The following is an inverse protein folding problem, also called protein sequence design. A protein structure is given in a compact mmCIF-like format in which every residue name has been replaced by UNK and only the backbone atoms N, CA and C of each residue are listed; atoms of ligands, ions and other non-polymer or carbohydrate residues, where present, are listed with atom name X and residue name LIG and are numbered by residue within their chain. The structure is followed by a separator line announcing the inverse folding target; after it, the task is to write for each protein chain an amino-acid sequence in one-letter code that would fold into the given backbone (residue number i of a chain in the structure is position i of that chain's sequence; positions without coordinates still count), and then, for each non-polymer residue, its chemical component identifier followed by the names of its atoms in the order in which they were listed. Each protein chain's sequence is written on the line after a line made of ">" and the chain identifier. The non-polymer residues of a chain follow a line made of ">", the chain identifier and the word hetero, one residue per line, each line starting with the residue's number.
data_IF_463209429328
#
_entry.id   IF_463209429328
#
_cell.length_a   1.000
_cell.length_b   1.000
_cell.length_c   1.000
_cell.angle_alpha   90.00
_cell.angle_beta   90.00
_cell.angle_gamma   90.00
#
_symmetry.space_group_name_H-M   'P 1'
#
loop_
_entity.id
_entity.type
_entity.pdbx_description
1 polymer ?
#
# COMPACT_ATOMS: atom_id res chain seq x y z
N UNK A 1 -14.41 0.81 39.97
CA UNK A 1 -14.65 -1.17 39.56
C UNK A 1 -13.81 -0.83 38.65
N UNK A 2 -12.59 -2.31 38.62
CA UNK A 2 -11.93 -2.44 37.58
C UNK A 2 -12.72 -2.99 36.28
N UNK A 3 -12.56 -2.22 34.78
CA UNK A 3 -13.10 -2.77 34.02
C UNK A 3 -11.92 -4.40 34.05
N UNK A 4 -12.50 -6.00 34.11
CA UNK A 4 -11.92 -6.61 33.29
C UNK A 4 -11.69 -6.57 31.49
N UNK A 5 -10.20 -6.78 31.27
CA UNK A 5 -10.68 -6.92 29.68
C UNK A 5 -11.59 -7.92 29.47
N UNK A 6 -12.22 -7.74 27.97
CA UNK A 6 -12.75 -8.40 27.22
C UNK A 6 -11.99 -8.88 26.65
N UNK A 7 -11.59 -10.66 26.64
CA UNK A 7 -10.71 -11.21 26.08
C UNK A 7 -11.29 -11.37 24.08
N UNK A 8 -10.58 -10.50 23.80
CA UNK A 8 -11.15 -10.63 22.20
C UNK A 8 -10.85 -12.06 21.86
N UNK A 9 -11.66 -12.58 21.19
CA UNK A 9 -11.15 -14.18 20.70
C UNK A 9 -10.97 -13.88 18.82
N UNK A 10 -9.71 -13.85 18.74
CA UNK A 10 -9.22 -13.57 17.33
C UNK A 10 -9.46 -15.51 16.51
N UNK A 11 -10.37 -15.30 15.28
CA UNK A 11 -10.30 -16.58 14.89
C UNK A 11 -9.04 -17.09 14.37
N UNK A 12 -9.15 -18.32 14.43
CA UNK A 12 -7.64 -18.95 14.10
C UNK A 12 -6.45 -18.70 15.51
N UNK A 13 -6.75 -18.15 16.23
CA UNK A 13 -6.17 -17.97 17.37
C UNK A 13 -6.57 -19.08 18.54
N UNK A 14 -5.20 -20.19 18.02
CA UNK A 14 -5.10 -21.81 19.04
C UNK A 14 -5.28 -20.76 20.87
N UNK A 15 -6.27 -20.53 21.56
CA UNK A 15 -6.21 -20.77 22.51
C UNK A 15 -4.86 -21.45 23.90
N UNK A 16 -3.50 -21.44 23.05
CA UNK A 16 -2.43 -21.82 23.53
C UNK A 16 -1.99 -20.57 24.42
N UNK A 17 -1.72 -20.52 25.81
CA UNK A 17 -0.77 -20.41 26.80
C UNK A 17 -0.08 -19.87 26.64
N UNK A 18 1.27 -20.68 25.69
CA UNK A 18 1.94 -21.01 25.18
C UNK A 18 3.12 -19.21 24.98
N UNK A 19 4.13 -19.15 25.15
CA UNK A 19 4.87 -18.03 24.66
C UNK A 19 5.30 -17.92 23.61
N UNK A 20 5.11 -17.15 22.56
CA UNK A 20 5.38 -16.95 21.15
C UNK A 20 6.99 -17.44 21.09
N UNK A 21 7.79 -16.56 22.13
CA UNK A 21 8.83 -16.37 22.40
C UNK A 21 10.03 -17.80 22.22
N UNK A 22 9.26 -18.74 23.28
CA UNK A 22 9.48 -19.97 23.27
C UNK A 22 9.28 -20.98 22.62
N UNK A 23 8.38 -20.72 21.39
CA UNK A 23 7.82 -21.13 20.05
C UNK A 23 8.51 -20.89 18.83
N UNK A 24 9.09 -19.66 18.80
CA UNK A 24 9.92 -19.09 17.43
C UNK A 24 10.58 -18.32 18.27
N UNK A 25 11.97 -18.33 17.19
CA UNK A 25 13.07 -17.15 17.59
C UNK A 25 12.94 -16.57 16.64
N UNK A 26 12.97 -15.53 16.54
CA UNK A 26 12.91 -14.24 16.37
C UNK A 26 14.41 -14.05 15.74
N UNK A 27 14.41 -13.51 14.01
CA UNK A 27 15.64 -13.46 13.61
C UNK A 27 16.04 -11.82 13.12
N UNK A 28 16.06 -11.36 11.59
CA UNK A 28 16.85 -9.92 11.64
C UNK A 28 14.96 -9.86 11.05
N UNK A 29 15.22 -8.05 11.35
CA UNK A 29 13.89 -7.73 10.62
C UNK A 29 13.99 -7.78 9.05
N UNK A 30 12.43 -7.95 8.67
CA UNK A 30 12.74 -8.17 6.49
C UNK A 30 11.35 -6.66 6.55
N UNK A 31 10.71 -6.47 6.81
CA UNK A 31 9.97 -5.02 7.02
C UNK A 31 9.65 -4.79 8.17
N UNK A 32 8.95 -3.36 7.51
CA UNK A 32 8.35 -2.79 8.72
C UNK A 32 6.84 -1.98 7.77
N UNK A 33 5.45 -2.25 8.23
CA UNK A 33 4.17 -2.10 7.90
C UNK A 33 3.58 -0.82 8.47
N UNK A 34 2.55 -0.81 8.42
CA UNK A 34 1.87 0.50 8.80
C UNK A 34 1.04 0.29 10.29
N UNK A 35 1.30 -0.95 10.64
CA UNK A 35 0.72 -1.56 11.69
C UNK A 35 1.71 -2.56 12.90
N UNK A 36 2.76 -2.70 12.68
CA UNK A 36 4.11 -3.15 13.24
C UNK A 36 5.20 -3.28 11.88
N UNK A 37 6.11 -4.78 12.41
CA UNK A 37 7.55 -4.76 12.19
C UNK A 37 7.18 -6.41 11.66
N UNK A 38 7.92 -6.94 10.19
CA UNK A 38 8.14 -8.54 10.28
C UNK A 38 9.60 -8.69 9.81
N UNK A 39 9.42 -9.83 10.99
CA UNK A 39 10.67 -10.55 10.85
C UNK A 39 10.83 -11.77 10.16
N UNK A 40 11.90 -12.09 9.99
CA UNK A 40 12.51 -13.60 9.39
C UNK A 40 12.41 -14.35 10.75
N UNK A 41 12.17 -15.54 10.82
CA UNK A 41 12.22 -16.64 12.61
C UNK A 41 12.50 -17.64 12.14
N UNK A 42 12.14 -18.83 12.84
CA UNK A 42 12.15 -20.05 13.21
C UNK A 42 11.67 -20.85 13.76
N UNK A 43 10.19 -21.81 13.34
CA UNK A 43 9.64 -22.64 14.42
C UNK A 43 10.11 -23.64 15.34
N UNK A 44 10.51 -23.40 16.40
CA UNK A 44 11.64 -24.10 17.11
C UNK A 44 11.43 -25.60 17.11
N UNK A 45 9.96 -25.74 16.69
CA UNK A 45 9.43 -27.08 16.73
C UNK A 45 9.73 -28.02 15.42
N UNK A 46 9.45 -27.21 14.50
CA UNK A 46 9.90 -27.80 12.97
C UNK A 46 10.92 -27.99 12.01
N UNK A 47 11.48 -26.49 12.91
CA UNK A 47 13.06 -26.19 12.31
C UNK A 47 12.83 -25.29 10.81
N UNK A 48 11.34 -25.02 10.95
CA UNK A 48 11.07 -24.18 9.49
C UNK A 48 11.43 -22.56 9.25
N UNK A 49 11.37 -22.00 8.57
CA UNK A 49 12.03 -20.65 8.59
C UNK A 49 10.49 -20.14 8.27
N UNK A 50 10.22 -19.04 8.93
CA UNK A 50 8.55 -18.24 9.02
C UNK A 50 9.07 -16.77 8.94
N UNK A 51 8.00 -15.61 8.70
CA UNK A 51 8.09 -14.85 8.83
C UNK A 51 6.86 -14.21 9.67
N UNK A 52 7.28 -13.49 10.68
CA UNK A 52 6.41 -13.02 11.91
C UNK A 52 6.46 -11.69 11.93
N UNK A 53 4.93 -11.23 12.01
CA UNK A 53 4.69 -9.98 11.89
C UNK A 53 3.96 -9.45 13.20
N UNK A 54 4.58 -8.52 13.51
CA UNK A 54 4.66 -8.37 15.39
C UNK A 54 3.46 -7.14 15.03
N UNK A 55 2.48 -6.57 15.88
CA UNK A 55 1.39 -5.70 15.74
C UNK A 55 1.55 -5.50 17.33
N UNK A 56 1.69 -3.70 17.62
CA UNK A 56 1.55 -3.45 18.82
C UNK A 56 0.02 -3.42 18.73
N UNK A 57 -1.03 -4.22 19.84
CA UNK A 57 -2.70 -3.62 19.55
C UNK A 57 -2.63 -2.38 20.71
N UNK A 58 -1.88 -1.93 21.52
CA UNK A 58 -2.35 -0.62 21.91
C UNK A 58 -1.87 0.41 21.02
N UNK A 59 -0.88 0.47 20.17
CA UNK A 59 -0.26 1.51 19.46
C UNK A 59 -1.67 1.21 17.80
N UNK A 60 -2.31 0.19 18.41
CA UNK A 60 -3.47 -0.39 16.80
C UNK A 60 -4.86 0.04 17.17
N UNK A 61 -5.10 0.53 18.38
CA UNK A 61 -6.11 0.43 19.24
C UNK A 61 -7.60 0.65 18.53
N UNK A 62 -7.40 1.55 17.16
CA UNK A 62 -8.32 1.64 16.39
C UNK A 62 -9.02 0.76 15.20
N UNK A 63 -7.64 -0.05 14.87
CA UNK A 63 -7.57 -1.01 13.84
C UNK A 63 -8.03 -2.42 14.18
N UNK A 64 -8.05 -3.25 15.47
CA UNK A 64 -8.05 -4.27 16.05
C UNK A 64 -8.92 -4.84 15.56
N UNK A 65 -10.40 -4.50 15.04
CA UNK A 65 -11.25 -5.06 14.25
C UNK A 65 -10.69 -5.60 12.98
N UNK A 66 -10.30 -4.23 12.04
CA UNK A 66 -9.85 -4.79 10.88
C UNK A 66 -8.22 -6.05 10.53
N UNK A 67 -7.68 -5.74 12.08
CA UNK A 67 -6.67 -6.76 12.00
C UNK A 67 -7.21 -8.40 11.98
N UNK A 68 -8.37 -8.39 12.91
CA UNK A 68 -8.95 -9.75 13.13
C UNK A 68 -9.38 -10.56 11.83
N UNK A 69 -9.91 -8.95 10.92
CA UNK A 69 -11.03 -9.50 9.79
C UNK A 69 -9.80 -9.74 8.63
N UNK A 70 -8.77 -9.21 8.95
CA UNK A 70 -7.17 -9.97 8.12
C UNK A 70 -6.85 -11.32 8.12
N UNK A 71 -6.73 -11.51 9.65
CA UNK A 71 -6.42 -12.67 10.26
C UNK A 71 -7.65 -13.78 9.78
N UNK A 72 -8.91 -13.39 9.85
CA UNK A 72 -10.31 -14.26 9.34
C UNK A 72 -9.92 -14.83 7.87
N UNK A 73 -9.38 -13.73 7.11
CA UNK A 73 -9.35 -13.90 6.00
C UNK A 73 -8.11 -14.83 5.42
N UNK A 74 -7.47 -14.78 6.25
CA UNK A 74 -5.78 -15.74 5.69
C UNK A 74 -6.18 -16.57 5.84
N UNK A 75 -6.51 -16.95 7.46
CA UNK A 75 -6.80 -18.75 7.94
C UNK A 75 -7.60 -19.31 7.36
N UNK A 76 -8.56 -18.83 6.33
CA UNK A 76 -9.56 -19.20 5.49
C UNK A 76 -8.94 -19.83 4.23
N UNK A 77 -7.77 -18.98 3.32
CA UNK A 77 -7.03 -19.01 2.21
C UNK A 77 -6.45 -20.43 2.47
N UNK A 78 -6.43 -21.36 1.11
CA UNK A 78 -5.34 -22.63 1.27
C UNK A 78 -5.22 -22.70 -0.47
N UNK A 79 -4.45 -21.76 -0.58
CA UNK A 79 -3.58 -22.02 -2.36
C UNK A 79 -2.63 -21.60 -2.12
N UNK A 80 -1.81 -22.20 -3.66
CA UNK A 80 -0.34 -22.06 -3.46
C UNK A 80 0.19 -20.77 -4.31
N UNK A 81 -0.74 -19.93 -4.23
CA UNK A 81 -0.52 -18.52 -4.92
C UNK A 81 -0.72 -17.12 -3.94
N UNK A 82 -1.46 -17.64 -2.51
CA UNK A 82 -1.15 -16.62 -1.62
C UNK A 82 -0.66 -17.38 -0.56
N UNK A 83 0.18 -16.32 0.49
CA UNK A 83 1.14 -16.61 1.31
C UNK A 83 0.30 -17.23 2.35
N UNK A 84 1.03 -18.48 3.44
CA UNK A 84 0.37 -19.53 3.88
C UNK A 84 0.29 -18.51 5.20
N UNK A 85 -0.61 -18.85 6.41
CA UNK A 85 -0.92 -18.75 7.39
C UNK A 85 -0.56 -19.53 8.39
N UNK A 86 0.23 -19.55 9.05
CA UNK A 86 0.26 -20.76 10.49
C UNK A 86 -0.44 -20.62 11.84
N UNK A 87 -0.76 -19.31 12.28
CA UNK A 87 -1.21 -18.86 13.47
C UNK A 87 -0.85 -17.61 13.60
N UNK A 88 -1.75 -17.21 15.22
CA UNK A 88 -1.21 -16.00 15.89
C UNK A 88 -1.22 -16.24 17.28
N UNK A 89 -0.73 -15.55 18.11
CA UNK A 89 -0.14 -15.44 19.41
C UNK A 89 -0.47 -14.45 19.65
N UNK A 90 -0.72 -13.86 21.05
CA UNK A 90 -0.98 -12.87 21.96
C UNK A 90 -0.27 -12.80 22.95
N UNK A 91 1.19 -11.86 22.88
CA UNK A 91 1.75 -11.53 24.21
C UNK A 91 1.73 -10.38 24.70
N UNK A 92 0.88 -9.83 26.14
CA UNK A 92 1.01 -8.62 26.31
C UNK A 92 0.08 -8.33 25.62
N UNK A 93 0.85 -6.71 25.13
CA UNK A 93 -0.24 -6.40 24.17
C UNK A 93 0.23 -6.46 22.59
N UNK A 94 1.60 -6.90 22.41
CA UNK A 94 1.63 -7.67 21.33
C UNK A 94 1.06 -8.80 20.49
N UNK A 95 0.58 -8.78 18.94
CA UNK A 95 0.03 -9.99 18.45
C UNK A 95 1.34 -10.21 17.43
N UNK A 96 1.75 -11.77 17.50
CA UNK A 96 2.07 -12.30 16.71
C UNK A 96 1.45 -13.11 15.82
N UNK A 97 1.69 -12.83 14.50
CA UNK A 97 0.96 -13.68 13.26
C UNK A 97 2.26 -14.15 12.09
N UNK A 98 2.21 -15.23 11.88
CA UNK A 98 2.90 -16.47 12.02
C UNK A 98 2.43 -16.69 10.19
N UNK A 99 3.53 -16.74 9.27
CA UNK A 99 3.20 -16.99 7.93
C UNK A 99 4.13 -17.39 7.34
N UNK A 100 4.20 -17.96 6.30
CA UNK A 100 4.84 -18.16 5.07
C UNK A 100 5.79 -17.26 4.98
N UNK A 101 7.37 -17.50 5.03
CA UNK A 101 8.71 -16.95 4.65
C UNK A 101 8.81 -17.06 3.09
N UNK A 102 8.92 -15.72 2.58
CA UNK A 102 9.34 -15.93 0.74
C UNK A 102 10.75 -15.32 0.52
N UNK A 103 11.84 -15.75 0.61
CA UNK A 103 12.99 -15.46 0.41
C UNK A 103 13.25 -14.52 -0.58
N UNK A 104 12.72 -14.70 -1.61
CA UNK A 104 13.08 -14.02 -3.12
C UNK A 104 12.86 -12.48 -2.70
N UNK A 105 11.83 -11.60 -1.54
CA UNK A 105 11.38 -10.23 -1.65
C UNK A 105 9.99 -10.24 -2.60
N UNK A 106 10.23 -9.15 -2.24
CA UNK A 106 8.76 -8.06 -3.09
C UNK A 106 9.11 -8.25 -4.38
N UNK A 107 8.21 -8.06 -5.19
CA UNK A 107 8.40 -7.63 -6.67
C UNK A 107 9.10 -5.62 -6.63
N UNK A 108 8.34 -4.92 -5.73
CA UNK A 108 8.94 -4.03 -5.40
C UNK A 108 10.29 -3.78 -5.29
N UNK A 109 10.51 -4.89 -4.12
CA UNK A 109 12.25 -5.01 -4.14
C UNK A 109 13.27 -5.08 -5.10
N UNK A 110 12.66 -6.52 -5.85
CA UNK A 110 13.36 -6.68 -7.28
C UNK A 110 13.46 -5.40 -7.84
N UNK A 111 12.44 -4.39 -8.46
CA UNK A 111 12.66 -3.52 -9.47
C UNK A 111 13.73 -2.05 -9.01
N UNK A 112 14.23 -2.55 -7.53
CA UNK A 112 15.30 -1.63 -6.90
C UNK A 112 16.41 -2.19 -7.70
N UNK A 113 16.71 -3.09 -8.42
CA UNK A 113 17.74 -3.69 -9.10
C UNK A 113 17.75 -3.72 -10.14
N UNK A 114 16.97 -3.28 -10.84
CA UNK A 114 16.63 -2.94 -12.86
C UNK A 114 15.04 -3.15 -13.22
N UNK A 115 15.15 -3.08 -13.97
CA UNK A 115 13.77 -2.91 -14.94
C UNK A 115 13.07 -4.24 -14.94
N UNK A 116 12.10 -4.93 -15.56
CA UNK A 116 11.71 -6.08 -15.65
C UNK A 116 11.50 -6.33 -17.42
N UNK A 117 11.71 -7.12 -17.86
CA UNK A 117 11.01 -7.62 -19.37
C UNK A 117 9.60 -8.03 -18.66
N UNK A 118 9.15 -8.04 -20.42
CA UNK A 118 7.81 -8.33 -20.77
C UNK A 118 7.53 -9.95 -20.49
N UNK A 119 8.61 -10.39 -20.66
CA UNK A 119 7.85 -11.96 -20.45
C UNK A 119 8.36 -11.99 -18.25
N UNK A 120 9.09 -11.61 -17.97
CA UNK A 120 8.84 -11.76 -16.30
C UNK A 120 7.76 -10.80 -15.93
N UNK A 121 7.22 -9.74 -16.28
CA UNK A 121 5.89 -8.75 -16.24
C UNK A 121 4.76 -10.02 -16.53
N UNK A 122 4.74 -10.63 -17.81
CA UNK A 122 3.54 -11.62 -18.28
C UNK A 122 3.76 -12.82 -17.40
N UNK A 123 4.88 -13.28 -16.51
CA UNK A 123 5.41 -14.24 -15.58
C UNK A 123 4.51 -14.24 -14.16
N UNK A 124 4.82 -12.68 -14.06
CA UNK A 124 4.56 -12.61 -12.31
C UNK A 124 2.74 -11.98 -12.53
N UNK A 125 1.97 -11.21 -13.61
CA UNK A 125 0.85 -11.43 -13.72
C UNK A 125 0.20 -12.85 -13.93
N UNK A 126 0.64 -13.44 -14.49
CA UNK A 126 -0.09 -14.82 -14.75
C UNK A 126 -0.20 -15.50 -13.42
N UNK A 127 0.54 -15.45 -12.49
CA UNK A 127 0.75 -16.12 -11.32
C UNK A 127 -0.54 -15.26 -10.22
N UNK A 128 -0.02 -13.55 -10.14
CA UNK A 128 -1.10 -12.71 -9.38
C UNK A 128 -2.39 -13.12 -9.79
N UNK A 129 -2.78 -13.27 -10.87
CA UNK A 129 -4.40 -13.40 -11.84
C UNK A 129 -4.38 -14.62 -11.15
N UNK A 130 -3.84 -16.03 -11.31
CA UNK A 130 -4.08 -17.05 -10.46
C UNK A 130 -4.36 -17.21 -9.38
N UNK A 131 -4.03 -16.47 -8.65
CA UNK A 131 -4.44 -15.79 -7.14
C UNK A 131 -5.33 -15.07 -6.52
N UNK A 132 -5.85 -14.57 -7.66
CA UNK A 132 -6.77 -13.54 -7.79
C UNK A 132 -7.66 -14.38 -8.34
N UNK A 133 -7.93 -15.51 -8.81
CA UNK A 133 -9.13 -16.16 -9.66
C UNK A 133 -9.45 -17.01 -8.32
N UNK A 134 -8.56 -17.88 -7.61
CA UNK A 134 -9.18 -18.63 -6.47
C UNK A 134 -9.65 -17.76 -5.30
N UNK A 135 -8.99 -16.44 -4.96
CA UNK A 135 -9.88 -15.16 -4.10
C UNK A 135 -10.90 -14.99 -4.64
N UNK A 136 -11.46 -15.11 -5.46
CA UNK A 136 -12.89 -14.13 -6.21
C UNK A 136 -13.29 -15.94 -5.98
N UNK A 137 -13.57 -16.82 -6.74
CA UNK A 137 -13.92 -18.05 -6.29
C UNK A 137 -14.40 -18.25 -5.10
N UNK A 138 -13.67 -17.75 -4.11
CA UNK A 138 -13.61 -17.94 -2.72
C UNK A 138 -14.94 -16.82 -2.40
N UNK A 139 -14.97 -16.12 -2.88
CA UNK A 139 -15.72 -14.45 -2.86
C UNK A 139 -15.17 -13.35 -2.01
N UNK A 140 -13.68 -13.49 -2.25
CA UNK A 140 -13.06 -12.87 -1.53
C UNK A 140 -12.20 -11.88 -2.11
N UNK A 141 -11.73 -10.77 -1.70
CA UNK A 141 -11.28 -9.43 -2.72
C UNK A 141 -10.38 -9.06 -1.84
N UNK A 142 -8.67 -8.69 -2.58
CA UNK A 142 -7.86 -8.50 -2.05
C UNK A 142 -7.53 -7.26 -1.30
N UNK A 143 -8.07 -5.93 -2.11
CA UNK A 143 -8.09 -4.97 -1.67
C UNK A 143 -7.05 -3.92 -2.15
N UNK A 144 -5.30 -4.49 -1.88
CA UNK A 144 -4.17 -3.80 -1.64
C UNK A 144 -3.64 -4.68 -2.92
N UNK A 145 -3.62 -5.29 -4.11
CA UNK A 145 -3.05 -5.34 -5.18
C UNK A 145 -1.78 -4.11 -5.53
N UNK A 146 -0.44 -4.72 -5.37
CA UNK A 146 0.50 -3.51 -5.43
C UNK A 146 1.45 -4.67 -5.68
N UNK A 147 2.72 -4.01 -6.33
CA UNK A 147 4.34 -4.92 -6.31
C UNK A 147 4.98 -4.98 -4.89
N UNK A 148 4.25 -3.80 -3.82
CA UNK A 148 5.04 -4.50 -2.69
C UNK A 148 4.53 -5.76 -2.13
N UNK A 149 3.10 -5.95 -1.92
CA UNK A 149 2.18 -7.05 -1.54
C UNK A 149 2.36 -8.67 -2.67
N UNK A 150 3.48 -8.80 -3.65
CA UNK A 150 3.66 -9.39 -4.63
C UNK A 150 5.38 -10.18 -3.96
N UNK A 151 4.61 -11.17 -3.25
CA UNK A 151 6.04 -11.68 -2.98
C UNK A 151 6.66 -13.12 -3.53
N UNK A 152 7.89 -13.29 -3.55
CA UNK A 152 8.46 -14.60 -4.13
C UNK A 152 9.11 -15.43 -3.57
N UNK A 153 9.54 -16.45 -3.68
CA UNK A 153 10.16 -17.59 -2.63
C UNK A 153 11.68 -17.44 -3.95
N UNK A 154 12.48 -18.07 -3.32
CA UNK A 154 13.51 -18.29 -3.67
C UNK A 154 13.85 -19.01 -4.89
N UNK A 155 12.46 -19.81 -5.13
CA UNK A 155 12.72 -20.35 -6.48
C UNK A 155 11.54 -19.79 -7.28
N UNK A 156 11.60 -18.22 -7.00
CA UNK A 156 10.46 -18.06 -7.65
C UNK A 156 9.09 -17.52 -8.41
N UNK A 157 8.41 -18.53 -7.31
CA UNK A 157 7.21 -18.76 -6.96
C UNK A 157 6.40 -17.27 -6.59
N UNK A 158 5.41 -16.95 -6.93
CA UNK A 158 4.91 -16.03 -6.91
C UNK A 158 3.48 -15.99 -5.96
N UNK A 159 3.21 -15.38 -4.92
CA UNK A 159 2.00 -14.98 -3.91
C UNK A 159 2.00 -13.78 -3.64
N UNK A 160 0.75 -14.27 -3.66
CA UNK A 160 0.02 -13.02 -2.70
C UNK A 160 0.11 -12.64 -0.99
N UNK A 161 0.58 -11.37 -0.96
CA UNK A 161 0.50 -11.05 0.59
C UNK A 161 -0.20 -10.18 0.89
N UNK A 162 -0.53 -9.66 2.28
CA UNK A 162 -1.03 -8.84 2.77
C UNK A 162 -2.24 -8.25 2.32
N UNK A 163 -3.43 -9.03 2.75
CA UNK A 163 -4.62 -8.67 1.96
C UNK A 163 -4.93 -6.87 2.98
N UNK A 164 -5.07 -6.03 2.02
CA UNK A 164 -5.63 -4.88 2.46
C UNK A 164 -6.49 -4.93 3.70
N UNK A 165 -5.98 -4.36 4.94
CA UNK A 165 -6.86 -3.79 6.02
C UNK A 165 -8.26 -3.12 5.41
N UNK A 166 -8.58 -2.70 4.21
CA UNK A 166 -9.54 -2.11 3.70
C UNK A 166 -10.49 -3.28 3.72
N UNK A 167 -11.19 -3.82 4.84
CA UNK A 167 -11.46 -4.70 6.00
C UNK A 167 -13.28 -4.07 4.98
N UNK A 168 -14.14 -4.56 4.90
CA UNK A 168 -15.51 -3.81 4.13
C UNK A 168 -15.51 -2.51 4.59
N UNK A 169 -15.53 -1.74 3.43
CA UNK A 169 -15.83 -0.29 4.14
C UNK A 169 -17.47 0.09 4.34
N UNK A 170 -17.50 -0.34 5.61
CA UNK A 170 -18.42 0.17 6.01
C UNK A 170 -18.56 1.58 6.56
N UNK A 171 -19.88 1.75 6.31
CA UNK A 171 -19.71 3.81 6.56
C UNK A 171 -19.23 3.97 7.68
N UNK A 172 -18.69 3.07 9.08
CA UNK A 172 -17.58 3.52 9.66
C UNK A 172 -16.51 3.93 9.50
N UNK A 173 -15.61 3.25 8.84
CA UNK A 173 -14.27 3.33 8.61
C UNK A 173 -14.09 4.52 8.01
N UNK A 174 -14.93 4.47 7.01
CA UNK A 174 -14.55 6.20 6.28
C UNK A 174 -14.95 7.61 6.88
N UNK A 175 -15.40 7.24 7.82
CA UNK A 175 -15.84 8.51 8.44
C UNK A 175 -14.42 8.50 9.73
N UNK A 176 -13.67 7.17 9.56
CA UNK A 176 -12.17 7.55 10.49
C UNK A 176 -11.23 8.36 9.27
N UNK A 177 -10.86 8.90 9.61
CA UNK A 177 -9.69 9.89 8.89
C UNK A 177 -8.15 9.26 8.98
N UNK A 178 -8.20 7.96 8.81
CA UNK A 178 -6.98 7.49 8.59
C UNK A 178 -6.98 6.82 7.03
N UNK A 179 -7.00 7.67 6.09
CA UNK A 179 -6.27 7.38 5.10
C UNK A 179 -4.80 6.49 5.10
N UNK A 180 -4.94 5.53 5.62
CA UNK A 180 -3.60 4.44 5.71
C UNK A 180 -3.75 4.15 4.33
N UNK A 181 -2.81 4.16 3.69
CA UNK A 181 -2.89 3.66 2.17
C UNK A 181 -2.25 4.76 1.17
N UNK A 182 -1.23 4.06 0.48
CA UNK A 182 -1.14 5.17 -0.99
C UNK A 182 -2.54 4.64 -2.03
N UNK A 183 -3.39 6.02 -2.68
CA UNK A 183 -4.35 5.80 -3.72
C UNK A 183 -4.01 5.28 -4.70
N UNK A 184 -3.04 5.27 -5.11
CA UNK A 184 -2.61 5.12 -6.51
C UNK A 184 -2.78 3.60 -7.08
N UNK A 185 -3.27 2.81 -6.60
CA UNK A 185 -3.47 1.78 -6.83
C UNK A 185 -5.49 1.66 -7.05
N UNK A 186 -6.06 2.34 -6.13
CA UNK A 186 -7.44 2.18 -6.11
C UNK A 186 -8.46 2.49 -7.10
N UNK A 187 -9.07 1.84 -7.29
CA UNK A 187 -10.60 1.88 -8.21
C UNK A 187 -11.22 2.86 -8.07
N UNK A 188 -11.95 3.68 -8.97
CA UNK A 188 -12.43 5.12 -9.02
C UNK A 188 -13.55 4.95 -8.36
N UNK A 189 -14.72 3.53 -8.64
CA UNK A 189 -15.67 3.11 -7.51
C UNK A 189 -15.32 2.68 -5.80
N UNK A 190 -14.12 2.65 -5.58
CA UNK A 190 -13.98 2.56 -4.15
C UNK A 190 -13.28 3.69 -3.24
N UNK A 191 -12.79 4.81 -4.58
CA UNK A 191 -12.58 6.24 -3.81
C UNK A 191 -14.09 7.03 -3.65
N UNK A 192 -14.68 6.37 -4.85
CA UNK A 192 -16.22 7.07 -4.56
C UNK A 192 -16.92 6.32 -3.46
N UNK A 193 -17.04 5.93 -2.44
CA UNK A 193 -17.34 4.37 -1.94
C UNK A 193 -18.69 3.95 -2.39
N UNK A 194 -18.51 3.98 -3.43
CA UNK A 194 -19.63 3.13 -4.50
C UNK A 194 -19.79 1.38 -4.01
N UNK A 195 -20.87 1.13 -4.21
CA UNK A 195 -20.96 -0.50 -4.08
C UNK A 195 -19.63 -1.29 -5.06
N UNK A 196 -18.49 -1.97 -4.70
CA UNK A 196 -17.51 -2.67 -5.61
C UNK A 196 -17.50 -4.23 -5.13
N UNK A 197 -16.86 -4.70 -5.99
CA UNK A 197 -17.07 -6.36 -5.95
C UNK A 197 -15.44 -6.25 -6.07
N UNK A 198 -15.35 -7.65 -6.93
CA UNK A 198 -13.76 -8.38 -6.99
C UNK A 198 -13.47 -7.65 -9.20
N UNK A 199 -13.71 -6.60 -9.23
CA UNK A 199 -13.27 -5.98 -10.32
C UNK A 199 -12.68 -5.09 -9.87
N UNK A 200 -12.57 -4.59 -8.25
CA UNK A 200 -11.77 -3.63 -7.77
C UNK A 200 -10.55 -4.31 -7.76
N UNK A 201 -10.24 -5.49 -7.68
CA UNK A 201 -8.83 -5.80 -7.89
C UNK A 201 -8.31 -5.98 -9.00
N UNK A 202 -9.01 -5.94 -9.97
CA UNK A 202 -8.94 -6.01 -11.61
C UNK A 202 -8.33 -4.68 -12.06
N UNK A 203 -8.52 -3.87 -11.44
CA UNK A 203 -8.01 -2.57 -11.73
C UNK A 203 -6.92 -1.92 -10.89
N UNK A 204 -6.83 -2.63 -9.75
CA UNK A 204 -5.73 -2.54 -9.16
C UNK A 204 -4.35 -3.35 -9.65
N UNK A 205 -4.31 -4.53 -10.23
CA UNK A 205 -3.51 -5.27 -10.76
C UNK A 205 -3.30 -4.75 -12.59
N UNK A 206 -4.24 -3.81 -13.07
CA UNK A 206 -3.88 -2.51 -14.08
C UNK A 206 -2.80 -2.14 -13.65
N UNK A 207 -2.71 -1.04 -12.44
CA UNK A 207 -1.81 -0.21 -11.74
C UNK A 207 -1.02 -0.64 -11.67
N UNK A 208 -0.64 -2.15 -11.47
CA UNK A 208 0.41 -3.03 -10.42
C UNK A 208 1.12 -3.29 -12.44
N UNK A 209 0.40 -3.80 -13.01
CA UNK A 209 1.14 -3.90 -14.27
C UNK A 209 1.73 -2.62 -15.08
N UNK A 210 1.49 -1.39 -14.53
CA UNK A 210 2.05 -0.22 -14.86
C UNK A 210 3.32 0.17 -14.48
N UNK A 211 3.18 -0.44 -12.81
CA UNK A 211 4.60 -0.16 -11.79
C UNK A 211 5.43 -1.18 -11.91
N UNK A 212 5.00 -2.40 -12.66
CA UNK A 212 6.19 -3.28 -13.08
C UNK A 212 6.70 -3.03 -14.34
N UNK A 213 6.16 -2.08 -14.99
CA UNK A 213 6.94 -2.02 -16.59
C UNK A 213 7.87 -0.32 -16.10
N UNK A 214 7.38 0.53 -15.01
CA UNK A 214 7.68 1.52 -15.26
C UNK A 214 8.47 1.69 -14.28
N UNK A 215 8.49 0.80 -13.05
CA UNK A 215 9.12 1.43 -11.82
C UNK A 215 8.31 1.68 -10.79
N UNK A 216 7.11 2.72 -11.38
CA UNK A 216 5.99 2.91 -10.07
C UNK A 216 4.86 3.42 -10.83
N UNK A 217 3.85 3.07 -9.95
CA UNK A 217 2.70 3.57 -10.61
C UNK A 217 2.04 4.84 -10.82
N UNK A 218 1.32 5.16 -11.68
CA UNK A 218 0.86 6.60 -11.99
C UNK A 218 0.67 7.79 -11.34
N UNK A 219 0.97 8.55 -11.84
CA UNK A 219 0.84 9.80 -10.37
C UNK A 219 1.99 10.04 -9.23
N UNK A 220 2.85 9.19 -9.26
CA UNK A 220 3.49 8.37 -8.07
C UNK A 220 3.92 10.28 -7.67
N UNK A 221 4.67 10.96 -8.60
CA UNK A 221 5.00 12.55 -8.65
C UNK A 221 3.68 12.91 -7.94
N UNK A 222 2.84 12.93 -7.68
CA UNK A 222 1.70 13.51 -6.97
C UNK A 222 1.74 13.31 -5.26
N UNK A 223 1.01 13.95 -4.71
CA UNK A 223 0.50 14.36 -3.37
C UNK A 223 -1.25 13.40 -3.50
N UNK A 224 -0.84 12.17 -2.61
CA UNK A 224 -1.79 11.14 -2.34
C UNK A 224 -3.16 11.78 -2.39
N UNK A 225 -3.45 12.93 -1.60
CA UNK A 225 -4.56 13.31 -1.42
C UNK A 225 -5.43 14.07 -2.88
N UNK A 226 -4.78 14.55 -3.56
CA UNK A 226 -4.89 14.93 -4.86
C UNK A 226 -5.14 14.01 -5.46
N UNK A 227 -4.53 12.82 -6.01
CA UNK A 227 -4.57 11.57 -6.85
C UNK A 227 -5.95 10.78 -6.56
N UNK A 228 -6.46 10.86 -4.92
CA UNK A 228 -7.88 10.77 -5.07
C UNK A 228 -8.98 11.23 -5.41
N UNK A 229 -8.74 12.96 -5.86
CA UNK A 229 -9.87 13.39 -6.56
C UNK A 229 -9.48 13.47 -8.20
N UNK A 230 -8.50 12.90 -8.60
CA UNK A 230 -8.09 13.01 -10.07
C UNK A 230 -8.54 11.49 -10.44
N UNK A 231 -8.52 10.24 -9.92
CA UNK A 231 -8.88 9.08 -10.22
C UNK A 231 -10.16 8.51 -10.39
N UNK A 232 -11.70 9.29 -9.99
CA UNK A 232 -12.82 9.37 -10.41
C UNK A 232 -12.44 10.62 -11.72
N UNK A 233 -12.22 11.33 -11.61
CA UNK A 233 -12.44 12.90 -12.39
C UNK A 233 -12.06 12.09 -14.13
N UNK A 234 -10.58 11.79 -13.87
CA UNK A 234 -9.33 11.62 -15.52
C UNK A 234 -9.81 10.44 -16.09
N UNK A 235 -9.43 10.53 -17.15
CA UNK A 235 -9.34 9.07 -17.97
C UNK A 235 -8.94 8.10 -17.33
N UNK A 236 -8.54 6.63 -17.53
CA UNK A 236 -7.63 5.81 -17.01
C UNK A 236 -6.67 6.05 -17.89
N UNK A 237 -5.73 5.94 -16.75
CA UNK A 237 -3.90 5.54 -17.07
C UNK A 237 -3.70 4.71 -18.38
N UNK A 238 -3.08 4.95 -19.32
CA UNK A 238 -2.56 4.19 -19.94
C UNK A 238 -1.17 3.76 -20.19
N UNK A 239 -0.89 2.56 -20.74
CA UNK A 239 0.80 1.92 -20.68
C UNK A 239 1.25 2.54 -21.94
N UNK A 240 2.52 3.58 -21.87
CA UNK A 240 3.02 4.82 -22.24
C UNK A 240 4.41 4.35 -22.56
N UNK A 241 4.81 4.03 -23.33
CA UNK A 241 6.15 3.56 -23.78
C UNK A 241 6.74 2.73 -25.11
N UNK A 242 7.92 2.12 -25.04
CA UNK A 242 8.08 0.91 -25.74
C UNK A 242 7.68 -0.57 -25.67
N UNK A 243 6.38 -0.39 -25.93
CA UNK A 243 5.67 -2.04 -25.01
C UNK A 243 4.98 -2.51 -26.33
N UNK A 244 5.02 -3.68 -26.12
CA UNK A 244 4.27 -4.31 -27.33
C UNK A 244 2.80 -3.99 -27.05
N UNK A 245 2.23 -4.34 -28.08
CA UNK A 245 0.51 -3.50 -28.38
C UNK A 245 -0.14 -4.85 -27.35
N UNK A 246 0.49 -5.95 -27.13
CA UNK A 246 -0.71 -6.81 -26.43
C UNK A 246 -0.56 -6.86 -24.98
N UNK A 247 0.62 -5.98 -24.75
CA UNK A 247 0.55 -5.69 -23.39
C UNK A 247 -0.45 -4.08 -22.93
N UNK A 248 -0.28 -2.92 -23.94
CA UNK A 248 -1.54 -2.07 -23.70
C UNK A 248 -2.18 -2.71 -23.68
N UNK A 249 -2.90 -3.81 -24.60
CA UNK A 249 -4.33 -3.82 -24.50
C UNK A 249 -4.67 -4.44 -23.73
N UNK A 250 -3.74 -5.45 -22.43
CA UNK A 250 -3.84 -5.60 -21.34
C UNK A 250 -4.06 -5.01 -20.45
N UNK A 251 -3.26 -3.87 -20.46
CA UNK A 251 -3.61 -2.97 -19.55
C UNK A 251 -4.79 -1.88 -19.01
N UNK A 252 -5.15 -1.60 -20.77
CA UNK A 252 -6.35 -1.16 -21.16
C UNK A 252 -7.61 -2.05 -20.27
N UNK A 253 -7.77 -2.86 -20.69
CA UNK A 253 -8.36 -3.87 -20.32
C UNK A 253 -9.03 -4.03 -18.62
N UNK A 254 -7.77 -3.78 -18.47
CA UNK A 254 -8.01 -3.94 -16.62
C UNK A 254 -8.53 -2.58 -16.10
N UNK A 255 -7.71 -1.68 -16.81
CA UNK A 255 -8.41 0.02 -16.60
C UNK A 255 -9.35 0.60 -16.86
N UNK A 256 -10.17 -0.06 -17.12
CA UNK A 256 -11.89 0.64 -17.60
C UNK A 256 -12.70 1.32 -16.29
N UNK A 257 -13.15 2.58 -16.58
CA UNK A 257 -13.47 3.38 -15.68
C UNK A 257 -14.79 2.48 -15.24
N UNK A 258 -15.82 1.96 -16.02
CA UNK A 258 -16.71 0.90 -15.62
C UNK A 258 -16.30 -0.67 -14.91
N UNK A 259 -16.65 -0.79 -13.68
CA UNK A 259 -16.09 -2.32 -13.54
C UNK A 259 -16.70 -3.65 -14.50
N UNK A 260 -17.93 -3.04 -14.90
CA UNK A 260 -18.06 -4.44 -15.85
C UNK A 260 -18.03 -4.49 -16.87
N UNK A 261 -16.99 -3.53 -17.18
CA UNK A 261 -16.33 -3.98 -18.57
C UNK A 261 -14.98 -4.44 -18.37
N UNK A 262 -14.64 -4.26 -17.08
CA UNK A 262 -13.13 -5.63 -16.69
C UNK A 262 -13.64 -6.48 -16.90
N UNK A 263 -12.38 -7.61 -17.45
CA UNK A 263 -12.63 -8.48 -17.15
C UNK A 263 -12.34 -9.35 -16.33
N UNK A 264 -12.47 -10.84 -15.92
CA UNK A 264 -12.53 -11.52 -14.89
C UNK A 264 -11.16 -11.85 -14.75
N UNK A 265 -10.45 -12.69 -13.28
CA UNK A 265 -8.78 -12.50 -13.26
C UNK A 265 -8.96 -14.03 -14.25
N UNK A 266 -10.11 -14.68 -14.03
CA UNK A 266 -10.18 -16.22 -15.30
C UNK A 266 -10.11 -15.41 -16.76
N UNK A 267 -10.63 -15.07 -16.92
CA UNK A 267 -10.57 -14.06 -18.45
C UNK A 267 -9.22 -13.63 -18.55
N UNK A 268 -8.85 -13.17 -17.55
CA UNK A 268 -7.36 -12.09 -18.29
C UNK A 268 -5.93 -13.74 -18.19
N UNK A 269 -6.37 -14.57 -17.51
CA UNK A 269 -5.41 -15.32 -17.79
C UNK A 269 -5.15 -16.09 -19.00
N UNK A 270 -6.47 -15.61 -20.29
CA UNK A 270 -6.89 -15.89 -21.58
C UNK A 270 -6.44 -15.39 -22.33
N UNK A 271 -5.62 -13.84 -21.56
CA UNK A 271 -5.72 -12.20 -22.81
C UNK A 271 -3.98 -13.13 -23.44
N UNK A 272 -3.62 -12.34 -24.31
CA UNK A 272 -3.07 -12.78 -25.54
C UNK A 272 -1.71 -12.45 -25.27
N UNK A 273 -1.75 -11.24 -24.19
CA UNK A 273 -0.47 -10.81 -23.78
C UNK A 273 0.05 -11.73 -22.72
N UNK A 274 -0.49 -12.17 -21.70
CA UNK A 274 -0.57 -13.57 -20.46
C UNK A 274 -0.35 -15.26 -21.73
N UNK A 275 -0.83 -15.21 -22.58
CA UNK A 275 -0.55 -16.67 -23.27
C UNK A 275 0.68 -16.86 -24.00
N UNK A 276 1.21 -15.50 -24.71
CA UNK A 276 1.83 -15.23 -25.53
C UNK A 276 3.42 -15.17 -24.50
N UNK A 277 3.59 -14.78 -23.49
CA UNK A 277 4.62 -14.21 -23.12
C UNK A 277 4.98 -14.49 -21.91
N UNK A 278 4.04 -15.08 -20.80
CA UNK A 278 4.33 -15.48 -19.59
C UNK A 278 5.20 -17.24 -20.03
N UNK A 279 6.31 -17.47 -18.95
CA UNK A 279 7.35 -18.45 -18.69
C UNK A 279 6.89 -19.11 -17.44
N UNK A 280 7.83 -20.16 -17.35
CA UNK A 280 7.91 -20.78 -16.48
C UNK A 280 8.32 -19.97 -14.94
N UNK A 281 7.79 -20.57 -13.65
CA UNK A 281 8.15 -19.32 -13.06
C UNK A 281 9.64 -19.44 -12.42
N UNK A 282 10.33 -20.46 -12.57
CA UNK A 282 11.82 -19.99 -12.44
C UNK A 282 12.62 -19.25 -13.24
N UNK A 283 11.91 -19.02 -14.29
CA UNK A 283 11.98 -17.51 -15.23
C UNK A 283 12.77 -15.89 -14.27
N UNK A 284 11.76 -16.42 -13.44
CA UNK A 284 11.84 -14.98 -12.54
C UNK A 284 13.13 -14.91 -11.03
N UNK A 285 13.74 -16.19 -10.86
CA UNK A 285 14.53 -16.70 -9.88
C UNK A 285 16.32 -15.67 -10.93
N UNK A 286 16.23 -15.40 -11.90
CA UNK A 286 17.01 -14.07 -12.30
C UNK A 286 16.77 -13.02 -11.46
N UNK A 287 15.71 -12.49 -11.65
CA UNK A 287 15.31 -11.15 -11.09
C UNK A 287 15.81 -11.43 -9.42
N UNK A 288 15.78 -12.80 -8.81
CA UNK A 288 16.61 -12.55 -7.42
C UNK A 288 17.78 -12.53 -7.00
N UNK A 289 18.38 -13.38 -7.96
CA UNK A 289 19.89 -13.11 -7.89
C UNK A 289 20.60 -12.18 -8.40
N UNK A 290 20.13 -11.11 -9.12
CA UNK A 290 20.01 -9.47 -9.82
C UNK A 290 20.03 -8.81 -8.59
N UNK A 291 19.22 -8.72 -7.53
CA UNK A 291 18.42 -8.61 -6.63
C UNK A 291 19.12 -8.96 -5.14
N UNK A 292 20.16 -10.10 -5.30
CA UNK A 292 20.70 -10.25 -4.37
C UNK A 292 22.61 -9.72 -4.36
N UNK A 293 23.26 -9.99 -5.67
CA UNK A 293 24.09 -9.05 -6.31
C UNK A 293 23.75 -7.68 -5.83
N UNK A 294 22.94 -7.05 -6.45
CA UNK A 294 22.54 -5.79 -5.88
C UNK A 294 22.91 -4.97 -4.64
N UNK A 295 22.73 -5.85 -3.67
CA UNK A 295 22.79 -5.83 -2.15
C UNK A 295 24.19 -6.08 -1.78
N UNK A 296 24.75 -7.11 -2.04
CA UNK A 296 25.99 -7.04 -1.93
C UNK A 296 27.00 -6.32 -2.34
N UNK A 297 26.73 -5.15 -3.55
CA UNK A 297 27.41 -4.33 -3.83
C UNK A 297 27.21 -3.23 -3.00
N UNK A 298 27.03 -3.06 -2.21
CA UNK A 298 26.23 -2.43 -1.01
C UNK A 298 25.36 -1.41 -0.99
N UNK A 299 24.40 -1.32 -1.79
CA UNK A 299 23.26 -0.87 -2.04
C UNK A 299 22.17 -0.95 -0.79
N UNK A 300 22.40 -0.38 0.14
CA UNK A 300 21.64 -0.82 1.48
C UNK A 300 20.36 -0.26 1.11
N UNK A 301 18.91 -0.36 1.90
CA UNK A 301 18.20 0.46 2.19
C UNK A 301 17.75 1.38 2.74
N UNK A 302 18.71 1.67 3.85
CA UNK A 302 19.13 2.94 4.47
C UNK A 302 19.20 4.38 4.13
N UNK A 303 18.72 4.65 3.56
CA UNK A 303 18.20 6.27 3.29
C UNK A 303 16.61 6.57 4.04
N UNK A 304 16.42 5.77 4.51
CA UNK A 304 15.10 6.99 5.90
C UNK A 304 15.01 6.48 6.82
N UNK A 305 15.80 7.07 7.73
CA UNK A 305 15.88 7.34 9.29
C UNK A 305 17.35 7.97 9.80
N UNK A 306 17.68 8.54 9.75
CA UNK A 306 18.12 10.04 10.16
C UNK A 306 17.28 10.80 11.25
N UNK A 307 16.82 10.54 12.05
CA UNK A 307 17.02 11.22 13.32
C UNK A 307 17.30 10.46 14.51
N UNK A 308 18.69 11.18 14.99
CA UNK A 308 19.33 11.00 15.86
C UNK A 308 19.08 10.05 16.96
N UNK A 309 20.78 9.45 17.50
CA UNK A 309 21.36 9.55 18.91
C UNK A 309 22.46 8.22 18.29
N UNK A 310 23.59 9.17 19.45
CA UNK A 310 24.86 8.41 19.21
C UNK A 310 25.05 6.65 20.11
N UNK A 311 25.56 6.39 19.31
CA UNK A 311 26.64 5.55 20.45
C UNK A 311 27.12 3.87 20.03
N UNK A 312 27.96 3.75 19.46
CA UNK A 312 28.96 2.34 19.27
C UNK A 312 28.80 1.45 19.27
N UNK A 313 29.66 1.33 18.04
CA UNK A 313 30.18 0.09 17.52
C UNK A 313 29.79 -1.51 18.20
N UNK A 314 29.74 -2.44 17.16
CA UNK A 314 30.47 -3.11 16.94
C UNK A 314 30.07 -4.76 16.05
N UNK A 315 30.54 -5.24 15.08
CA UNK A 315 30.43 -6.33 14.11
C UNK A 315 29.78 -6.68 13.36
N UNK A 316 30.41 -6.13 11.98
CA UNK A 316 29.80 -6.53 10.67
C UNK A 316 29.59 -7.90 10.64
N UNK A 317 28.14 -8.65 10.67
CA UNK A 317 27.80 -9.47 9.86
C UNK A 317 27.27 -9.37 8.31
N UNK A 318 27.57 -9.65 7.60
CA UNK A 318 26.86 -9.87 6.33
C UNK A 318 25.81 -10.29 6.43
N UNK A 319 24.61 -9.63 6.05
CA UNK A 319 23.16 -10.54 6.30
C UNK A 319 22.54 -9.86 4.51
N UNK A 320 22.76 -11.43 3.97
CA UNK A 320 22.59 -11.49 2.61
C UNK A 320 20.82 -11.72 2.37
N UNK A 321 19.94 -11.42 3.25
CA UNK A 321 18.77 -11.25 2.94
C UNK A 321 18.01 -10.07 2.32
N UNK A 322 16.94 -10.37 1.59
CA UNK A 322 16.12 -9.22 0.64
C UNK A 322 14.87 -8.64 1.89
N UNK A 323 14.75 -7.39 2.13
CA UNK A 323 14.11 -6.89 3.46
C UNK A 323 12.97 -6.78 2.47
N UNK A 324 11.36 -7.03 3.16
CA UNK A 324 10.05 -6.85 2.89
C UNK A 324 9.74 -5.47 2.83
N UNK A 325 9.30 -4.88 1.83
CA UNK A 325 9.43 -3.21 2.25
C UNK A 325 7.74 -3.07 1.39
N UNK A 326 6.90 -2.46 2.62
CA UNK A 326 5.61 -2.47 2.61
C UNK A 326 5.29 -0.90 1.84
N UNK A 327 6.37 0.00 2.09
CA UNK A 327 6.42 1.37 1.26
C UNK A 327 5.66 1.41 -0.22
N UNK A 328 4.89 2.41 -0.42
CA UNK A 328 4.54 2.54 -1.58
C UNK A 328 5.01 3.56 -2.16
N UNK A 329 5.96 4.41 -1.79
CA UNK A 329 6.58 4.93 -3.04
C UNK A 329 8.09 4.99 -2.95
N UNK A 330 8.85 5.00 -3.81
CA UNK A 330 10.01 5.42 -4.14
C UNK A 330 10.52 7.05 -4.00
N UNK A 331 11.56 7.44 -3.11
CA UNK A 331 12.23 8.32 -3.29
C UNK A 331 12.67 8.45 -4.54
N UNK A 332 12.92 9.15 -5.26
CA UNK A 332 13.86 9.54 -6.11
C UNK A 332 15.35 9.97 -5.89
N UNK A 333 16.43 9.25 -6.11
CA UNK A 333 17.66 9.93 -5.99
C UNK A 333 17.98 11.08 -6.48
N UNK A 334 18.04 12.21 -5.67
CA UNK A 334 18.61 13.57 -5.61
C UNK A 334 19.66 13.53 -6.73
N UNK A 335 19.61 14.23 -8.14
CA UNK A 335 20.50 14.85 -8.73
C UNK A 335 21.89 15.43 -8.11
N UNK A 336 22.92 14.75 -8.53
CA UNK A 336 24.51 15.36 -7.79
C UNK A 336 24.36 16.53 -7.75
N UNK A 337 24.32 17.20 -6.82
CA UNK A 337 24.60 18.17 -6.03
C UNK A 337 25.81 19.05 -6.99
N UNK A 338 25.57 19.88 -8.04
CA UNK A 338 26.47 21.27 -8.54
C UNK A 338 26.56 22.04 -7.34
N UNK A 339 27.70 22.19 -6.96
CA UNK A 339 28.06 23.25 -5.85
C UNK A 339 27.75 24.94 -6.85
N UNK A 340 27.43 25.93 -6.55
CA UNK A 340 27.48 26.91 -6.23
C UNK A 340 26.01 27.96 -5.34
N UNK A 341 26.28 28.84 -4.78
CA UNK A 341 26.03 29.35 -3.52
C UNK A 341 24.29 29.91 -3.82
N UNK A 342 23.96 29.99 -2.54
CA UNK A 342 23.02 30.96 -1.95
C UNK A 342 21.92 31.34 -3.00
N UNK A 343 20.24 30.36 -2.01
CA UNK A 343 19.41 30.94 -1.89
C UNK A 343 18.98 30.10 -1.39
N UNK A 344 18.17 30.60 0.00
CA UNK A 344 17.51 29.85 1.10
C UNK A 344 15.86 29.78 0.41
N UNK A 345 15.58 28.94 -0.07
CA UNK A 345 14.16 28.01 -0.79
C UNK A 345 13.68 27.21 0.04
N UNK A 346 12.60 27.74 0.72
CA UNK A 346 11.51 27.37 1.53
C UNK A 346 11.03 25.96 0.63
N UNK A 347 11.41 25.15 1.75
CA UNK A 347 10.58 23.98 1.37
C UNK A 347 9.09 24.19 1.60
N UNK A 348 8.13 24.36 0.58
CA UNK A 348 6.85 24.66 0.98
C UNK A 348 6.18 23.30 1.15
N UNK A 349 6.38 22.74 2.30
CA UNK A 349 4.99 21.63 2.95
C UNK A 349 3.65 22.42 2.24
N UNK A 350 3.41 21.76 1.12
CA UNK A 350 1.87 21.42 0.56
C UNK A 350 0.73 21.28 1.91
N UNK A 351 0.41 22.42 2.02
CA UNK A 351 -0.47 22.43 3.03
C UNK A 351 -1.92 22.41 2.47
N UNK A 352 -2.77 22.19 3.25
CA UNK A 352 -4.41 22.32 2.92
C UNK A 352 -4.74 23.50 1.96
N UNK A 353 -3.93 24.92 2.56
CA UNK A 353 -4.10 26.03 2.48
C UNK A 353 -4.15 25.96 1.01
N UNK A 354 -3.00 25.52 0.15
CA UNK A 354 -2.64 25.58 -1.08
C UNK A 354 -3.21 24.43 -2.08
N UNK A 355 -3.60 23.97 -1.57
CA UNK A 355 -4.39 22.40 -2.08
C UNK A 355 -5.86 22.05 -2.10
N UNK A 356 -6.81 22.53 -1.03
CA UNK A 356 -7.63 22.55 -1.02
C UNK A 356 -8.09 24.02 -0.89
N UNK A 357 -8.48 24.93 -0.18
CA UNK A 357 -8.47 25.99 0.23
C UNK A 357 -8.38 27.29 -1.00
N UNK A 358 -7.20 27.47 -1.18
CA UNK A 358 -6.78 28.36 -2.23
C UNK A 358 -7.68 27.99 -3.52
N UNK A 359 -7.73 26.50 -4.03
CA UNK A 359 -8.82 26.27 -5.26
C UNK A 359 -9.61 25.91 -5.08
N UNK A 360 -10.98 26.51 -3.74
CA UNK A 360 -11.85 26.42 -3.29
C UNK A 360 -12.23 27.81 -3.62
N UNK A 361 -11.56 28.71 -3.15
CA UNK A 361 -11.76 30.26 -2.81
C UNK A 361 -11.41 30.95 -4.69
N UNK A 362 -10.65 29.83 -5.43
CA UNK A 362 -10.77 30.33 -7.10
C UNK A 362 -12.38 29.89 -7.58
N UNK A 363 -12.16 28.60 -7.75
CA UNK A 363 -13.53 28.17 -7.76
C UNK A 363 -14.84 29.20 -7.54
N UNK A 364 -15.28 29.77 -6.22
CA UNK A 364 -16.21 30.29 -5.32
C UNK A 364 -16.27 32.21 -6.57
N UNK A 365 -14.98 32.55 -6.78
CA UNK A 365 -14.89 33.45 -7.30
C UNK A 365 -14.90 33.51 -8.89
N UNK A 366 -14.97 32.43 -9.56
CA UNK A 366 -15.82 31.80 -10.51
C UNK A 366 -17.21 32.07 -10.87
N UNK A 367 -17.91 31.40 -9.48
CA UNK A 367 -19.35 31.25 -10.16
C UNK A 367 -19.67 32.41 -10.05
N UNK A 368 -19.51 34.04 -9.68
CA UNK A 368 -20.42 34.96 -9.72
C UNK A 368 -19.21 36.24 -9.98
N UNK A 369 -18.59 36.53 -11.23
CA UNK A 369 -17.71 37.41 -11.61
C UNK A 369 -18.06 38.68 -11.38
N UNK A 370 -19.81 38.73 -11.56
CA UNK A 370 -20.46 40.36 -11.57
C UNK A 370 -20.58 41.13 -10.16
N UNK A 371 -20.14 40.25 -9.24
CA UNK A 371 -20.73 40.48 -7.90
C UNK A 371 -18.74 40.91 -7.26
N UNK A 372 -18.90 42.42 -7.48
CA UNK A 372 -17.49 43.10 -6.53
C UNK A 372 -17.27 42.78 -4.94
N UNK A 373 -18.22 43.44 -4.33
CA UNK A 373 -18.46 42.60 -2.88
C UNK A 373 -18.11 41.66 -2.31
N UNK A 374 -18.58 40.46 -2.75
CA UNK A 374 -18.69 39.20 -2.89
C UNK A 374 -17.28 38.58 -2.92
N UNK A 375 -16.24 38.72 -3.80
CA UNK A 375 -15.06 38.61 -4.47
C UNK A 375 -14.08 39.18 -3.59
N UNK A 376 -14.47 40.85 -3.03
CA UNK A 376 -13.81 41.47 -2.71
C UNK A 376 -13.60 40.63 -0.84
N UNK A 377 -14.85 40.28 -0.12
CA UNK A 377 -14.76 39.83 0.83
C UNK A 377 -14.35 38.03 0.92
N UNK A 378 -14.25 37.31 -0.36
CA UNK A 378 -13.96 36.34 -0.48
C UNK A 378 -12.23 36.32 -0.06
N UNK A 379 -11.43 37.28 -1.15
CA UNK A 379 -10.18 37.35 -0.90
C UNK A 379 -10.12 37.98 0.66
N UNK A 380 -10.31 38.75 1.37
CA UNK A 380 -10.30 39.08 2.44
C UNK A 380 -10.30 37.63 3.72
N UNK A 381 -11.30 37.17 3.15
CA UNK A 381 -11.09 35.91 4.21
C UNK A 381 -10.26 34.50 3.55
N UNK A 382 -9.48 34.41 2.65
CA UNK A 382 -8.10 33.72 1.97
C UNK A 382 -7.02 34.19 2.58
N UNK A 383 -7.13 35.62 2.61
CA UNK A 383 -5.83 36.42 3.06
C UNK A 383 -5.50 36.21 5.25
N UNK A 384 -7.11 36.22 5.18
CA UNK A 384 -6.65 35.96 6.93
C UNK A 384 -6.48 34.56 6.99
N UNK A 385 -7.10 33.52 6.40
CA UNK A 385 -6.42 32.16 6.52
C UNK A 385 -5.27 32.21 6.17
N UNK A 386 -4.64 32.62 5.29
CA UNK A 386 -3.10 32.49 5.34
C UNK A 386 -2.08 33.32 6.05
N UNK A 387 -2.56 34.27 6.82
CA UNK A 387 -2.13 34.63 7.98
C UNK A 387 -2.27 34.02 9.30
N UNK A 388 -3.13 33.73 9.27
CA UNK A 388 -3.59 32.38 10.48
C UNK A 388 -2.29 31.16 9.71
N UNK A 389 -1.96 30.40 8.95
CA UNK A 389 -1.24 29.95 8.43
C UNK A 389 -0.02 29.63 8.94
N UNK A 390 0.96 31.28 8.49
CA UNK A 390 1.74 31.81 8.64
C UNK A 390 2.16 32.35 10.25
N UNK A 391 1.13 31.83 11.06
CA UNK A 391 1.58 32.56 12.53
C UNK A 391 1.32 31.01 12.86
N UNK A 392 0.58 30.14 12.53
CA UNK A 392 0.41 29.20 13.28
C UNK A 392 0.33 27.34 12.31
N UNK A 393 1.50 27.02 11.50
CA UNK A 393 2.12 26.41 10.47
C UNK A 393 1.54 25.05 11.27
N UNK A 394 0.01 24.24 9.91
CA UNK A 394 -0.64 23.55 10.25
C UNK A 394 -1.83 23.90 10.62
N UNK A 395 -2.32 24.66 11.08
CA UNK A 395 -3.74 25.34 11.02
C UNK A 395 -4.76 25.15 10.26
N UNK A 396 -4.57 25.42 9.35
CA UNK A 396 -5.48 25.34 7.90
C UNK A 396 -5.80 23.51 7.99
N UNK A 397 -4.78 22.72 7.97
CA UNK A 397 -4.94 21.27 7.89
C UNK A 397 -5.94 20.82 8.97
N UNK A 398 -5.65 20.86 10.43
CA UNK A 398 -6.16 20.83 11.76
C UNK A 398 -7.90 21.61 11.57
N UNK A 399 -7.80 22.49 11.06
CA UNK A 399 -9.24 23.28 10.19
C UNK A 399 -10.19 22.74 9.51
N UNK A 400 -9.67 22.06 8.02
CA UNK A 400 -10.07 21.30 7.26
C UNK A 400 -10.71 19.71 7.71
N UNK A 401 -9.46 19.38 8.81
CA UNK A 401 -9.97 18.30 9.02
C UNK A 401 -10.99 18.18 10.06
N UNK A 402 -11.37 19.33 11.04
CA UNK A 402 -12.27 19.64 11.72
C UNK A 402 -13.59 20.16 11.36
N UNK A 403 -13.76 20.59 9.76
CA UNK A 403 -15.02 21.02 9.19
C UNK A 403 -15.45 19.87 8.42
N UNK A 404 -14.60 18.70 8.08
CA UNK A 404 -14.73 17.63 7.52
C UNK A 404 -15.48 16.41 8.38
N UNK A 405 -14.78 16.13 9.90
CA UNK A 405 -15.81 15.40 11.16
C UNK A 405 -16.94 16.57 11.22
N UNK A 406 -17.64 17.53 11.07
CA UNK A 406 -18.05 18.32 11.68
C UNK A 406 -19.52 17.96 10.54
N UNK A 407 -19.07 18.25 9.01
CA UNK A 407 -20.38 18.25 8.22
C UNK A 407 -20.66 16.40 7.66
N UNK A 408 -19.88 15.60 8.39
CA UNK A 408 -20.21 14.02 8.51
C UNK A 408 -21.36 13.85 9.38
N UNK A 409 -21.24 14.05 10.89
CA UNK A 409 -22.11 14.68 11.83
C UNK A 409 -23.43 15.18 11.54
N UNK A 410 -23.43 16.12 10.70
CA UNK A 410 -24.52 16.84 10.28
C UNK A 410 -25.29 16.24 9.15
N UNK A 411 -24.41 15.23 8.27
CA UNK A 411 -25.09 14.25 7.28
C UNK A 411 -25.35 12.62 7.81
N UNK A 412 -25.28 12.56 8.79
CA UNK A 412 -25.53 11.37 9.81
C UNK A 412 -26.88 11.44 10.74
N UNK A 413 -27.01 13.32 11.36
CA UNK A 413 -28.27 13.15 11.77
C UNK A 413 -29.29 13.48 10.88
N UNK A 414 -29.21 13.22 9.31
CA UNK A 414 -30.78 14.25 8.96
C UNK A 414 -31.25 12.60 7.83
N UNK A 415 -30.97 11.70 8.66
CA UNK A 415 -31.78 9.98 7.84
C UNK A 415 -32.44 10.10 9.08
N UNK A 416 -33.82 10.30 8.54
CA UNK A 416 -35.42 9.94 9.16
C UNK A 416 -35.60 8.25 9.03
#
# INVERSE_FOLDING_TARGET
>A
MAHSPVAVQVPGMQNNIADPEELFTKLERIGKGSFGEVFKGIDNRTQQVVAIKIIDLEEAEDEIEDIQQEITVLSQCDSSYVTKYYGSYLKGSKLWIIMEYLGGGSALDLLRAGPFDEFQIATMLKEILKGLDYLHSEKKIHRDIKAANVLLSEQGDVKLADFGVAGQLTDTQIKRNTFVGTPFWMAPEVIQQSAYDSKADIWSLGITAIELAKGEPPNSDMHPMRVLFLIPKNNPPTLVGEFTKSFKEFVDACLNKDPSFRPTAKELLKHKFIVKNSKKTSYLTELIDRFKRWKAEGHSDDESDSEGSDSESTSRENNTHPEWSFTTVRKKPDPKKVQNGAEQDLVQTLSCLSMIITPAFAELKQQDENNASRNQAIEELEKSIAVAEAACPGITDKMVKKLIEKFQKCSADESP
#
